data_IF_003693916697
#
_entry.id   IF_003693916697
#
_cell.length_a   1.000
_cell.length_b   1.000
_cell.length_c   1.000
_cell.angle_alpha   90.00
_cell.angle_beta   90.00
_cell.angle_gamma   90.00
#
_symmetry.space_group_name_H-M   'P 1'
#
loop_
_entity.id
_entity.type
_entity.pdbx_description
1 polymer ?
#
# COMPACT_ATOMS: atom_id res chain seq x y z
N UNK A 1 16.79 -1.94 24.88
CA UNK A 1 15.91 -1.62 23.95
C UNK A 1 14.42 -0.93 24.82
N UNK A 2 14.20 0.68 24.40
CA UNK A 2 13.11 1.12 25.37
C UNK A 2 11.55 0.56 25.08
N UNK A 3 10.37 0.14 25.71
CA UNK A 3 9.93 -0.84 25.41
C UNK A 3 8.06 -0.10 24.63
N UNK A 4 8.63 1.08 23.99
CA UNK A 4 7.72 1.69 22.98
C UNK A 4 8.74 1.22 21.73
N UNK A 5 9.79 1.08 21.65
CA UNK A 5 10.08 0.33 20.40
C UNK A 5 10.21 -0.93 19.95
N UNK A 6 9.97 -1.92 21.27
CA UNK A 6 9.41 -3.63 21.12
C UNK A 6 8.20 -3.50 20.54
N UNK A 7 7.01 -2.13 21.00
CA UNK A 7 5.85 -2.22 20.35
C UNK A 7 6.02 -2.49 18.70
N UNK A 8 6.81 -0.82 18.63
CA UNK A 8 6.86 -0.30 17.13
C UNK A 8 7.70 -1.98 16.44
N UNK A 9 8.31 -2.24 16.79
CA UNK A 9 9.14 -3.49 16.31
C UNK A 9 7.82 -5.05 16.10
N UNK A 10 6.99 -5.16 17.00
CA UNK A 10 6.26 -6.42 16.98
C UNK A 10 5.12 -6.04 15.92
N UNK A 11 4.66 -4.63 15.69
CA UNK A 11 3.94 -4.30 14.73
C UNK A 11 4.60 -4.18 13.95
N UNK A 12 5.67 -3.73 13.43
CA UNK A 12 6.25 -3.78 12.15
C UNK A 12 6.61 -5.40 11.51
N UNK A 13 6.91 -6.31 12.68
CA UNK A 13 6.78 -7.96 12.42
C UNK A 13 5.51 -8.60 11.98
N UNK A 14 4.53 -8.00 12.38
CA UNK A 14 3.08 -8.67 12.08
C UNK A 14 2.74 -7.78 10.94
N UNK A 15 3.28 -6.26 10.24
CA UNK A 15 2.47 -5.85 9.64
C UNK A 15 3.15 -6.76 8.08
N UNK A 16 4.60 -7.11 8.31
CA UNK A 16 5.31 -7.90 7.21
C UNK A 16 4.96 -9.31 7.08
N UNK A 17 4.34 -9.94 8.43
CA UNK A 17 3.80 -11.61 8.34
C UNK A 17 2.95 -11.25 7.60
N UNK A 18 1.80 -10.11 7.76
CA UNK A 18 0.59 -9.92 7.09
C UNK A 18 0.67 -9.92 5.70
N UNK A 19 1.63 -9.00 5.23
CA UNK A 19 2.00 -8.58 3.67
C UNK A 19 2.69 -10.15 2.99
N UNK A 20 3.58 -10.82 3.38
CA UNK A 20 4.30 -11.90 3.31
C UNK A 20 2.92 -13.34 2.59
N UNK A 21 1.52 -12.65 3.67
CA UNK A 21 1.04 -13.92 3.61
C UNK A 21 -0.12 -13.35 2.81
N UNK A 22 -0.01 -12.26 2.74
CA UNK A 22 -1.44 -11.17 1.56
C UNK A 22 -0.45 -11.75 0.42
N UNK A 23 1.06 -11.91 -0.23
CA UNK A 23 1.36 -11.76 -1.42
C UNK A 23 1.22 -13.12 -1.80
N UNK A 24 1.39 -14.34 -1.05
CA UNK A 24 1.12 -15.94 -1.38
C UNK A 24 -0.14 -15.93 -1.38
N UNK A 25 -1.23 -15.63 -0.94
CA UNK A 25 -2.30 -15.95 -0.91
C UNK A 25 -2.95 -15.54 -2.77
N UNK A 26 -2.35 -14.43 -2.96
CA UNK A 26 -2.75 -13.34 -4.26
C UNK A 26 -1.83 -14.28 -5.41
N UNK A 27 -0.61 -14.71 -5.26
CA UNK A 27 0.30 -15.68 -5.71
C UNK A 27 -0.12 -17.01 -6.29
N UNK A 28 -1.34 -17.50 -5.18
CA UNK A 28 -1.57 -18.78 -5.38
C UNK A 28 -2.73 -18.63 -6.15
N UNK A 29 -3.54 -17.61 -5.80
CA UNK A 29 -4.40 -17.38 -6.67
C UNK A 29 -4.56 -17.02 -8.22
N UNK A 30 -3.60 -16.21 -8.47
CA UNK A 30 -3.03 -16.26 -9.87
C UNK A 30 -2.61 -17.55 -10.43
N UNK A 31 -1.38 -18.63 -9.49
CA UNK A 31 -1.40 -19.85 -10.39
C UNK A 31 -2.36 -20.86 -10.49
N UNK A 32 -3.59 -20.66 -9.97
CA UNK A 32 -4.49 -21.29 -10.09
C UNK A 32 -4.99 -21.34 -11.22
N UNK A 33 -4.76 -20.15 -12.05
CA UNK A 33 -5.80 -19.64 -12.92
C UNK A 33 -4.34 -19.74 -14.54
N UNK A 34 -3.42 -20.14 -14.35
CA UNK A 34 -2.45 -20.32 -15.36
C UNK A 34 -1.52 -18.84 -15.68
N UNK A 35 -1.73 -17.72 -14.18
CA UNK A 35 -1.28 -16.55 -14.93
C UNK A 35 -0.38 -16.17 -13.38
N UNK A 36 0.63 -16.92 -13.26
CA UNK A 36 1.45 -16.90 -12.13
C UNK A 36 2.46 -15.80 -12.75
N UNK A 37 3.14 -15.98 -13.94
CA UNK A 37 4.30 -14.97 -13.94
C UNK A 37 3.61 -13.92 -14.57
N UNK A 38 2.39 -13.42 -15.19
CA UNK A 38 1.77 -12.22 -15.36
C UNK A 38 1.43 -11.57 -14.41
N UNK A 39 0.96 -12.09 -12.96
CA UNK A 39 1.16 -11.29 -12.00
C UNK A 39 2.46 -10.75 -11.62
N UNK A 40 3.51 -11.64 -11.24
CA UNK A 40 5.19 -11.44 -11.16
C UNK A 40 5.34 -10.42 -11.69
N UNK A 41 5.08 -9.97 -12.90
CA UNK A 41 5.50 -9.09 -13.77
C UNK A 41 5.35 -7.79 -13.42
N UNK A 42 3.19 -7.65 -13.14
CA UNK A 42 2.35 -6.64 -13.11
C UNK A 42 2.99 -6.27 -11.23
N UNK A 43 3.18 -7.04 -10.21
CA UNK A 43 3.37 -6.89 -9.21
C UNK A 43 4.96 -6.18 -8.80
N UNK A 44 6.18 -6.39 -9.57
CA UNK A 44 6.91 -6.01 -9.54
C UNK A 44 6.89 -4.44 -10.33
N UNK A 45 6.02 -4.23 -11.35
CA UNK A 45 5.85 -3.24 -11.85
C UNK A 45 5.37 -2.15 -10.83
N UNK A 46 4.14 -2.23 -9.47
CA UNK A 46 3.79 -1.46 -8.67
C UNK A 46 5.17 -0.90 -7.91
N UNK A 47 6.22 -1.31 -8.11
CA UNK A 47 7.37 -0.42 -7.02
C UNK A 47 7.39 1.17 -8.00
N UNK A 48 7.84 0.71 -9.78
CA UNK A 48 7.76 1.99 -10.27
C UNK A 48 6.87 2.67 -10.61
N UNK A 49 5.51 2.36 -10.23
CA UNK A 49 4.29 2.64 -10.54
C UNK A 49 4.08 3.97 -9.39
N UNK A 50 3.82 2.81 -7.96
CA UNK A 50 4.02 3.47 -6.91
C UNK A 50 5.27 4.77 -6.73
N UNK A 51 6.29 4.89 -7.30
CA UNK A 51 7.42 5.91 -6.89
C UNK A 51 6.61 6.99 -8.03
N UNK A 52 5.96 6.61 -9.37
CA UNK A 52 5.48 7.53 -10.11
C UNK A 52 3.63 8.58 -9.55
N UNK A 53 3.66 7.63 -8.78
CA UNK A 53 2.39 7.83 -8.55
C UNK A 53 2.89 9.41 -6.97
N UNK A 54 3.49 8.71 -6.40
CA UNK A 54 4.06 9.70 -5.49
C UNK A 54 4.94 10.84 -5.54
N UNK A 55 5.06 10.90 -6.73
CA UNK A 55 6.12 11.64 -7.52
C UNK A 55 5.24 13.05 -7.79
N UNK A 56 4.04 12.73 -9.03
CA UNK A 56 2.14 12.92 -9.30
C UNK A 56 1.94 14.23 -8.40
N UNK A 57 2.19 13.52 -7.05
CA UNK A 57 1.08 13.81 -6.02
C UNK A 57 2.35 14.92 -5.44
N UNK A 58 3.74 14.51 -4.98
CA UNK A 58 4.92 15.34 -3.90
C UNK A 58 5.04 16.40 -4.71
N UNK A 59 5.68 16.72 -6.17
CA UNK A 59 6.32 17.78 -6.89
C UNK A 59 5.52 18.89 -7.14
N UNK A 60 4.03 18.62 -7.70
CA UNK A 60 3.47 19.48 -7.59
C UNK A 60 2.62 20.33 -6.47
N UNK A 61 2.74 19.48 -5.60
CA UNK A 61 1.86 20.10 -4.03
C UNK A 61 3.19 20.91 -3.28
N UNK A 62 4.52 20.54 -3.77
CA UNK A 62 5.60 21.46 -2.82
C UNK A 62 5.84 22.42 -3.69
N UNK A 63 5.65 22.07 -4.83
CA UNK A 63 6.22 23.69 -6.10
C UNK A 63 4.88 24.29 -5.66
N UNK A 64 3.60 24.38 -4.87
CA UNK A 64 2.36 25.46 -4.51
C UNK A 64 2.56 25.89 -3.40
N UNK A 65 2.44 27.48 -3.48
CA UNK A 65 2.56 28.22 -1.77
C UNK A 65 1.19 28.22 -1.34
N UNK A 66 1.17 28.75 -0.26
CA UNK A 66 -0.38 28.90 0.42
C UNK A 66 -0.81 28.08 0.77
N UNK A 67 -2.59 28.50 1.02
CA UNK A 67 -3.70 27.43 1.05
C UNK A 67 -3.73 26.73 -0.33
N UNK A 68 -3.37 26.85 -1.25
CA UNK A 68 -3.83 26.48 -2.61
C UNK A 68 -3.10 24.76 -2.80
N UNK A 69 -1.35 24.74 -1.74
CA UNK A 69 -0.75 24.14 -2.08
C UNK A 69 -1.74 22.25 -1.39
N UNK A 70 -2.23 22.71 -0.04
CA UNK A 70 -3.28 21.56 0.42
C UNK A 70 -4.58 21.36 -0.46
N UNK A 71 -4.98 22.34 -1.55
CA UNK A 71 -6.06 22.32 -2.52
C UNK A 71 -5.19 21.60 -3.54
N UNK A 72 -4.27 21.59 -4.10
CA UNK A 72 -3.65 20.60 -4.62
C UNK A 72 -2.77 19.35 -4.46
N UNK A 73 -2.51 19.31 -3.28
CA UNK A 73 -2.20 17.96 -2.75
C UNK A 73 -3.81 17.12 -2.91
N UNK A 74 -4.65 17.53 -2.23
CA UNK A 74 -5.52 16.72 -1.85
C UNK A 74 -6.14 16.26 -3.74
N UNK A 75 -6.44 17.46 -4.12
CA UNK A 75 -6.97 16.96 -5.73
C UNK A 75 -5.93 15.57 -6.58
N UNK A 76 -4.75 16.17 -6.61
CA UNK A 76 -3.93 14.98 -6.92
C UNK A 76 -4.13 13.64 -6.20
N UNK A 77 -3.94 13.77 -4.95
CA UNK A 77 -3.92 12.35 -4.18
C UNK A 77 -5.42 11.71 -4.07
N UNK A 78 -6.56 12.55 -4.18
CA UNK A 78 -7.81 11.63 -3.97
C UNK A 78 -8.60 11.76 -5.54
N UNK A 79 -7.84 12.18 -6.53
CA UNK A 79 -8.84 12.29 -7.75
C UNK A 79 -7.57 11.28 -8.69
N UNK A 80 -5.88 12.24 -9.06
CA UNK A 80 -5.39 12.24 -10.29
C UNK A 80 -4.10 10.76 -10.15
N UNK A 81 -4.40 10.78 -8.36
CA UNK A 81 -3.41 9.04 -7.72
C UNK A 81 -4.01 7.99 -8.56
N UNK A 82 -5.29 7.58 -8.00
CA UNK A 82 -5.74 6.55 -7.55
C UNK A 82 -6.23 6.14 -9.51
N UNK A 83 -6.87 7.38 -10.18
CA UNK A 83 -6.69 7.17 -11.53
C UNK A 83 -5.45 6.36 -12.05
N UNK A 84 -4.14 7.50 -11.56
CA UNK A 84 -2.92 6.86 -12.39
C UNK A 84 -2.55 5.48 -11.88
N UNK A 85 -3.00 5.21 -10.58
CA UNK A 85 -2.53 3.89 -10.05
C UNK A 85 -3.25 3.16 -10.31
N UNK A 86 -4.54 2.52 -10.64
CA UNK A 86 -5.24 1.71 -11.54
C UNK A 86 -5.14 1.64 -12.88
N UNK A 87 -5.25 2.73 -13.17
CA UNK A 87 -4.69 2.78 -14.80
C UNK A 87 -3.49 2.25 -15.26
N UNK A 88 -2.52 2.66 -14.92
CA UNK A 88 -1.09 1.98 -14.76
C UNK A 88 -0.82 0.67 -15.07
N UNK A 89 -1.58 -0.06 -13.81
CA UNK A 89 -1.51 -1.60 -13.19
C UNK A 89 -2.67 -2.03 -14.21
N UNK A 90 -3.26 -1.58 -14.62
CA UNK A 90 -4.20 -2.03 -15.62
C UNK A 90 -3.33 -2.07 -17.27
N UNK A 91 -2.50 -0.82 -17.83
CA UNK A 91 -2.11 -0.72 -18.54
C UNK A 91 -1.04 -1.73 -18.73
N UNK A 92 0.22 -1.64 -17.91
CA UNK A 92 0.85 -3.17 -17.75
C UNK A 92 0.61 -4.34 -17.74
N UNK A 93 -0.60 -4.82 -16.96
CA UNK A 93 -1.32 -5.62 -17.20
C UNK A 93 -2.06 -6.64 -18.55
N UNK A 94 -2.19 -5.52 -19.68
CA UNK A 94 -2.33 -5.89 -20.85
C UNK A 94 -1.02 -5.90 -21.88
N UNK A 95 0.25 -5.72 -21.12
CA UNK A 95 1.16 -5.77 -21.99
C UNK A 95 2.05 -7.23 -21.51
N UNK A 96 1.52 -7.99 -20.67
CA UNK A 96 2.25 -9.08 -19.84
C UNK A 96 1.50 -10.33 -20.99
N UNK A 97 2.57 -11.42 -20.36
CA UNK A 97 1.64 -13.29 -21.23
C UNK A 97 1.58 -13.78 -19.88
N UNK A 98 0.42 -14.71 -19.59
CA UNK A 98 -0.60 -14.60 -20.00
C UNK A 98 -1.44 -13.06 -19.70
N UNK A 99 -2.32 -12.50 -20.50
CA UNK A 99 -2.64 -11.29 -20.72
C UNK A 99 -3.81 -10.69 -19.12
N UNK A 100 -3.76 -9.81 -18.32
CA UNK A 100 -4.75 -9.77 -17.03
C UNK A 100 -5.88 -8.52 -17.38
N UNK A 101 -6.88 -9.33 -16.92
CA UNK A 101 -8.49 -8.22 -17.32
C UNK A 101 -8.20 -6.88 -16.31
N UNK A 102 -8.92 -6.61 -16.42
CA UNK A 102 -9.40 -5.49 -15.55
C UNK A 102 -9.33 -5.48 -14.07
N UNK A 103 -10.17 -6.33 -13.67
CA UNK A 103 -10.42 -7.04 -12.73
C UNK A 103 -8.94 -7.92 -12.02
N UNK A 104 -8.66 -8.52 -12.87
CA UNK A 104 -7.05 -9.13 -11.84
C UNK A 104 -6.72 -7.87 -11.82
N UNK A 105 -5.97 -7.10 -12.69
CA UNK A 105 -5.52 -5.53 -12.43
C UNK A 105 -5.58 -4.79 -11.20
N UNK A 106 -6.78 -4.46 -10.95
CA UNK A 106 -7.19 -4.03 -10.26
C UNK A 106 -7.31 -5.16 -8.61
N UNK A 107 -7.17 -6.24 -8.86
CA UNK A 107 -7.09 -6.82 -7.95
C UNK A 107 -5.42 -6.13 -7.17
N UNK A 108 -4.92 -6.75 -8.06
CA UNK A 108 -2.86 -6.89 -7.88
C UNK A 108 -2.73 -5.12 -7.27
N UNK A 109 -3.44 -4.12 -7.67
CA UNK A 109 -3.16 -2.95 -7.65
C UNK A 109 -3.87 -2.09 -6.18
N UNK A 110 -5.13 -2.89 -5.95
CA UNK A 110 -6.29 -2.79 -4.34
C UNK A 110 -5.19 -3.36 -3.70
N UNK A 111 -4.85 -4.77 -3.54
CA UNK A 111 -4.67 -5.79 -2.44
C UNK A 111 -3.74 -4.98 -1.66
N UNK A 112 -2.62 -4.30 -1.74
CA UNK A 112 -1.53 -3.22 -0.51
C UNK A 112 -2.57 -2.42 -0.29
N UNK A 113 -2.94 -1.38 -0.73
CA UNK A 113 -3.94 -0.36 -0.43
C UNK A 113 -4.94 -0.96 0.55
N UNK A 114 -5.43 -1.92 0.68
CA UNK A 114 -6.39 -2.99 1.56
C UNK A 114 -5.28 -3.13 2.62
N UNK A 115 -4.28 -4.24 2.61
CA UNK A 115 -3.59 -4.35 3.83
C UNK A 115 -3.14 -2.98 4.88
N UNK A 116 -3.23 -1.66 3.85
CA UNK A 116 -2.55 -0.52 4.69
C UNK A 116 -3.55 -0.29 5.65
N UNK A 117 -4.84 -0.26 4.98
CA UNK A 117 -5.91 0.27 5.45
C UNK A 117 -6.29 -0.86 7.02
N UNK A 118 -5.76 -2.13 6.35
CA UNK A 118 -6.70 -2.92 7.46
C UNK A 118 -5.18 -2.82 8.59
N UNK A 119 -3.97 -2.61 8.66
CA UNK A 119 -2.57 -2.38 9.28
C UNK A 119 -3.22 -1.15 10.03
N UNK A 120 -3.79 -0.02 9.49
CA UNK A 120 -4.10 1.40 10.03
C UNK A 120 -4.94 1.35 10.73
N UNK A 121 -6.02 0.50 10.80
CA UNK A 121 -7.22 0.15 11.66
C UNK A 121 -6.47 -0.51 12.72
N UNK A 122 -5.81 -1.99 12.82
CA UNK A 122 -4.98 -2.13 13.73
C UNK A 122 -4.57 -1.57 14.74
N UNK A 123 -3.43 -0.87 13.72
CA UNK A 123 -2.58 0.04 14.63
C UNK A 123 -3.58 1.24 15.58
N UNK A 124 -4.59 1.73 15.12
CA UNK A 124 -5.33 2.73 15.48
C UNK A 124 -5.95 1.90 16.64
N UNK A 125 -6.73 0.32 16.82
CA UNK A 125 -7.32 -0.12 17.75
C UNK A 125 -6.52 -0.44 18.90
N UNK A 126 -4.94 -1.34 18.64
CA UNK A 126 -4.28 -1.60 19.46
C UNK A 126 -3.53 -0.20 20.28
N UNK A 127 -3.69 1.18 19.56
CA UNK A 127 -2.80 2.11 20.39
C UNK A 127 -3.22 2.13 21.79
N UNK A 128 -4.35 2.65 22.21
CA UNK A 128 -4.75 2.92 23.67
C UNK A 128 -4.15 1.28 24.01
N UNK A 129 -4.56 0.27 24.19
CA UNK A 129 -4.08 -0.72 24.92
C UNK A 129 -1.94 -0.83 25.04
N UNK A 130 -1.63 -0.34 23.85
CA UNK A 130 0.23 -0.04 23.98
C UNK A 130 0.08 1.50 25.29
N UNK A 131 -0.98 2.23 24.98
CA UNK A 131 -0.38 3.44 26.24
C UNK A 131 -0.84 2.55 27.20
N UNK A 132 -1.39 2.12 27.44
CA UNK A 132 -1.98 1.43 28.90
C UNK A 132 -0.82 0.42 29.40
N UNK A 133 -0.10 -0.27 28.62
CA UNK A 133 1.08 -1.51 28.91
C UNK A 133 2.35 -0.21 28.95
N UNK A 134 2.64 0.71 28.08
CA UNK A 134 3.64 1.77 28.39
C UNK A 134 3.57 2.63 29.92
N UNK A 135 2.60 2.88 30.26
CA UNK A 135 2.20 3.21 31.65
C UNK A 135 2.06 2.57 32.81
N UNK A 136 1.44 1.22 32.55
CA UNK A 136 1.78 0.24 33.69
C UNK A 136 3.53 -0.07 34.11
N UNK A 137 4.48 0.43 32.77
CA UNK A 137 5.70 0.28 33.00
C UNK A 137 6.10 1.08 33.71
N UNK A 138 5.45 2.16 33.99
CA UNK A 138 6.30 4.01 34.12
C UNK A 138 7.18 4.32 33.11
N UNK A 139 6.88 4.36 32.00
CA UNK A 139 7.17 4.91 30.72
C UNK A 139 6.37 5.64 29.85
N UNK A 140 5.43 5.75 30.02
CA UNK A 140 4.87 6.82 29.26
C UNK A 140 4.20 8.26 30.42
#
# INVERSE_FOLDING_TARGET
MRPFHILLVLFAILSLVALVLMLRWERRNFIQHGKGGAWLSVRLATIPIALTTAALIIIPARSTSGMEGLAVFYFLLLVIAPAFWFGAHWIVGKFVQPTLNFKESVQIAGSPIALIIVMTMIAHTLQPIAWSILRSMGKA
#
